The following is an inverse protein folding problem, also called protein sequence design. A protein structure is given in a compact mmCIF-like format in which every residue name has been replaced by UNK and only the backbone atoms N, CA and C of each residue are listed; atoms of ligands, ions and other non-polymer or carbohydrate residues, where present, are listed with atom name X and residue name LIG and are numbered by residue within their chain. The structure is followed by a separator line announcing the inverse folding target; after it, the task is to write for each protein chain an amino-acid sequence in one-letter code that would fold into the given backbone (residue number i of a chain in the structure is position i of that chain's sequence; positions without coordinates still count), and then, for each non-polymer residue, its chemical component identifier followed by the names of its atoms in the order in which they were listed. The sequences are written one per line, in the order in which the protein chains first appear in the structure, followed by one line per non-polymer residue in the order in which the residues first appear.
data_IF_060216566355
#
_entry.id   IF_060216566355
#
_cell.length_a   1.000
_cell.length_b   1.000
_cell.length_c   1.000
_cell.angle_alpha   90.00
_cell.angle_beta   90.00
_cell.angle_gamma   90.00
#
_symmetry.space_group_name_H-M   'P 1'
#
loop_
_entity.id
_entity.type
_entity.pdbx_description
1 polymer ?
#
# COMPACT_ATOMS: atom_id res chain seq x y z
N UNK A 1 -12.66 -5.39 11.39
CA UNK A 1 -12.11 -5.97 10.28
C UNK A 1 -11.68 -4.84 9.48
N UNK A 2 -10.25 -4.80 9.05
CA UNK A 2 -10.02 -4.07 7.74
C UNK A 2 -10.63 -4.00 6.46
N UNK A 3 -11.00 -3.56 6.01
CA UNK A 3 -11.74 -3.96 4.75
C UNK A 3 -11.19 -3.80 3.32
N UNK A 4 -9.99 -3.91 3.77
CA UNK A 4 -8.94 -4.18 2.45
C UNK A 4 -8.69 -5.59 2.36
N UNK A 5 -9.37 -6.55 1.19
CA UNK A 5 -9.38 -7.66 0.54
C UNK A 5 -7.91 -8.30 0.69
N UNK A 6 -7.62 -10.05 0.39
CA UNK A 6 -6.78 -10.75 0.63
C UNK A 6 -6.37 -10.13 -1.11
N UNK A 7 -7.00 -10.13 -2.25
CA UNK A 7 -6.75 -9.82 -3.56
C UNK A 7 -6.06 -7.99 -3.60
N UNK A 8 -6.12 -7.51 -2.86
CA UNK A 8 -5.94 -6.01 -2.72
C UNK A 8 -4.50 -6.57 -2.55
N UNK A 9 -4.57 -6.97 -1.13
CA UNK A 9 -3.17 -7.03 0.04
C UNK A 9 -2.51 -7.87 -1.33
N UNK A 10 -2.34 -8.81 -2.13
CA UNK A 10 -1.87 -9.87 -2.66
C UNK A 10 -1.28 -8.81 -4.27
N UNK A 11 -2.24 -7.95 -4.67
CA UNK A 11 -1.82 -6.58 -5.70
C UNK A 11 -0.25 -5.75 -5.04
N UNK A 12 -0.64 -5.66 -3.79
CA UNK A 12 0.15 -4.72 -3.05
C UNK A 12 1.66 -5.19 -3.04
N UNK A 13 1.55 -6.60 -2.49
CA UNK A 13 2.96 -7.20 -2.23
C UNK A 13 3.52 -7.32 -3.77
N UNK A 14 2.78 -7.52 -5.05
CA UNK A 14 3.35 -7.83 -6.50
C UNK A 14 4.03 -6.74 -6.54
N UNK A 15 3.52 -5.58 -6.36
CA UNK A 15 4.10 -3.90 -6.45
C UNK A 15 5.31 -4.12 -5.85
N UNK A 16 5.19 -4.00 -4.11
CA UNK A 16 6.35 -3.92 -3.75
C UNK A 16 7.96 -4.96 -4.44
N UNK A 17 7.20 -6.27 -4.49
CA UNK A 17 8.47 -6.97 -5.00
C UNK A 17 8.98 -6.48 -6.52
N UNK A 18 8.07 -5.27 -7.30
CA UNK A 18 8.74 -5.36 -8.71
C UNK A 18 9.09 -3.78 -8.77
N UNK A 19 8.97 -3.46 -7.17
CA UNK A 19 9.41 -1.40 -7.31
C UNK A 19 10.38 -1.00 -8.47
N UNK A 20 11.66 -2.24 -7.66
CA UNK A 20 12.89 -1.65 -8.30
C UNK A 20 13.27 -2.01 -9.62
N UNK A 21 12.52 -2.92 -10.15
CA UNK A 21 12.71 -2.86 -11.87
C UNK A 21 11.73 -1.91 -12.76
N UNK A 22 10.89 -1.11 -11.57
CA UNK A 22 9.59 0.02 -12.44
C UNK A 22 10.71 0.99 -12.93
N UNK A 23 10.11 2.33 -13.83
CA UNK A 23 10.74 3.36 -14.25
C UNK A 23 10.00 4.21 -13.22
N UNK A 24 10.78 5.39 -12.84
CA UNK A 24 10.54 5.92 -11.40
C UNK A 24 9.48 6.81 -11.30
N UNK A 25 8.64 7.21 -12.66
CA UNK A 25 7.52 7.57 -13.08
C UNK A 25 6.47 6.92 -12.91
N UNK A 26 6.19 5.57 -13.40
CA UNK A 26 5.48 4.39 -13.80
C UNK A 26 5.23 4.27 -12.07
N UNK A 27 6.26 3.64 -11.19
CA UNK A 27 6.36 3.09 -9.97
C UNK A 27 5.87 3.91 -9.00
N UNK A 28 5.75 5.26 -8.83
CA UNK A 28 5.25 6.74 -8.14
C UNK A 28 3.55 6.41 -8.63
N UNK A 29 2.66 6.83 -9.81
CA UNK A 29 1.88 6.51 -10.27
C UNK A 29 1.49 5.52 -9.78
N UNK A 30 1.64 4.24 -10.14
CA UNK A 30 1.19 2.90 -9.39
C UNK A 30 0.95 3.13 -8.12
N UNK A 31 2.19 3.68 -7.15
CA UNK A 31 1.77 3.38 -6.14
C UNK A 31 0.85 4.77 -5.40
N UNK A 32 0.60 5.79 -5.82
CA UNK A 32 -0.28 6.96 -5.96
C UNK A 32 -1.40 6.10 -6.13
N UNK A 33 -1.66 5.55 -7.10
CA UNK A 33 -2.84 4.88 -7.44
C UNK A 33 -3.38 3.77 -6.33
N UNK A 34 -2.41 2.78 -5.75
CA UNK A 34 -3.01 2.10 -5.29
C UNK A 34 -3.64 2.89 -3.53
N UNK A 35 -2.25 3.44 -3.53
CA UNK A 35 -2.86 4.10 -1.88
C UNK A 35 -3.87 5.20 -2.21
N UNK A 36 -4.30 5.91 -3.07
CA UNK A 36 -5.79 6.54 -3.01
C UNK A 36 -7.03 5.70 -2.73
N UNK A 37 -6.95 4.54 -3.54
CA UNK A 37 -7.84 3.63 -3.18
C UNK A 37 -7.98 2.83 -1.79
N UNK A 38 -6.59 2.82 -1.29
CA UNK A 38 -6.41 1.66 0.31
C UNK A 38 -7.05 2.79 1.20
N UNK A 39 -5.99 3.89 1.19
CA UNK A 39 -6.39 4.93 2.69
C UNK A 39 -7.40 4.79 3.41
N UNK A 40 -8.81 5.10 2.40
CA UNK A 40 -9.91 5.79 2.93
C UNK A 40 -10.13 4.40 3.93
N UNK A 41 -10.03 3.19 3.75
CA UNK A 41 -10.41 1.80 3.98
C UNK A 41 -9.37 1.11 4.82
N UNK A 42 -8.53 1.68 5.73
CA UNK A 42 -7.43 1.62 6.65
C UNK A 42 -8.10 2.58 7.57
N UNK A 43 -8.79 2.47 8.71
CA UNK A 43 -9.27 2.98 9.69
C UNK A 43 -7.61 3.54 10.56
N UNK A 44 -8.08 4.21 11.04
CA UNK A 44 -6.65 4.57 12.60
C UNK A 44 -5.24 4.76 11.69
N UNK A 45 -5.24 4.80 10.64
CA UNK A 45 -3.49 6.21 9.96
C UNK A 45 -3.78 7.29 10.84
N UNK A 46 -3.11 7.87 11.59
CA UNK A 46 -2.97 9.57 11.60
C UNK A 46 -2.90 9.93 10.27
N UNK A 47 -4.01 11.09 10.00
CA UNK A 47 -3.93 11.45 8.49
C UNK A 47 -2.58 12.28 8.57
N UNK A 48 -2.49 12.92 9.75
CA UNK A 48 -0.69 13.75 10.12
C UNK A 48 0.72 12.90 9.40
N UNK A 49 0.34 11.58 9.64
CA UNK A 49 1.62 10.20 9.15
C UNK A 49 1.59 10.70 7.60
N UNK A 50 3.13 11.87 7.37
CA UNK A 50 2.79 12.10 6.56
C UNK A 50 3.86 10.69 5.52
N UNK A 51 3.65 9.47 5.77
CA UNK A 51 3.95 8.20 4.66
C UNK A 51 3.77 8.62 2.92
N UNK A 52 4.62 8.90 2.31
CA UNK A 52 5.11 8.45 0.54
C UNK A 52 3.69 7.55 0.62
N UNK A 53 3.53 7.21 -0.30
CA UNK A 53 2.25 6.42 -0.95
C UNK A 53 2.69 4.46 -0.97
N UNK A 54 4.43 4.79 -0.86
CA UNK A 54 4.88 3.59 -1.17
C UNK A 54 5.29 2.99 0.32
N UNK A 55 5.63 4.19 1.38
CA UNK A 55 5.63 3.27 3.07
C UNK A 55 4.69 3.41 2.59
N UNK A 56 3.41 3.79 3.22
CA UNK A 56 1.68 3.73 3.26
C UNK A 56 1.65 2.21 2.88
N UNK A 57 2.11 1.19 1.97
CA UNK A 57 1.83 0.07 1.20
C UNK A 57 2.72 -0.77 2.04
N UNK A 58 3.97 -0.21 1.85
CA UNK A 58 4.74 -1.82 2.74
C UNK A 58 4.26 -1.46 4.53
N UNK A 59 3.68 -0.61 4.75
CA UNK A 59 3.31 -0.55 6.01
C UNK A 59 2.40 -1.36 6.25
N UNK A 60 1.04 -1.50 5.07
CA UNK A 60 0.10 -1.77 5.25
C UNK A 60 0.15 -3.33 5.05
N UNK A 61 0.78 -3.82 3.97
CA UNK A 61 1.27 -5.05 3.96
C UNK A 61 2.05 -6.14 5.00
N UNK A 62 3.11 -5.11 5.58
CA UNK A 62 3.64 -5.81 7.31
C UNK A 62 2.85 -5.84 8.40
N UNK A 63 1.27 -4.82 8.35
CA UNK A 63 0.34 -4.75 9.60
C UNK A 63 -0.76 -6.59 9.10
N UNK A 64 -1.15 -6.65 8.07
CA UNK A 64 -1.79 -7.38 7.65
C UNK A 64 -1.28 -8.62 7.17
N UNK A 65 0.12 -8.59 7.25
CA UNK A 65 1.19 -9.79 7.15
C UNK A 65 1.06 -10.71 8.98
N UNK A 66 1.71 -9.67 9.95
CA UNK A 66 1.62 -10.12 11.31
C UNK A 66 0.37 -10.67 11.86
N UNK A 67 -1.04 -10.18 11.22
CA UNK A 67 -2.57 -10.72 11.43
C UNK A 67 -3.29 -12.12 11.27
N UNK A 68 -1.86 -12.22 9.98
CA UNK A 68 -2.42 -13.70 9.13
C UNK A 68 -1.60 -14.83 10.42
#
# INVERSE_FOLDING_TARGET
MSAVTVEELATVRSFLDRRGSLERGARQELARTMAARLRPRVGGIPADTSLSDEDFLAQLARVKAARA
#
